data_IF_539520764612
#
_entry.id   IF_539520764612
#
_cell.length_a   1.000
_cell.length_b   1.000
_cell.length_c   1.000
_cell.angle_alpha   90.00
_cell.angle_beta   90.00
_cell.angle_gamma   90.00
#
_symmetry.space_group_name_H-M   'P 1'
#
loop_
_entity.id
_entity.type
_entity.pdbx_description
1 polymer ?
#
# COMPACT_ATOMS: atom_id res chain seq x y z
N UNK A 1 25.43 7.07 -17.55
CA UNK A 1 25.05 8.23 -16.48
C UNK A 1 24.39 7.27 -15.57
N UNK A 2 24.82 6.78 -14.28
CA UNK A 2 24.36 6.07 -13.16
C UNK A 2 23.28 7.19 -12.38
N UNK A 3 21.71 6.98 -12.13
CA UNK A 3 20.84 7.78 -11.88
C UNK A 3 20.53 6.89 -10.34
N UNK A 4 21.44 7.93 -9.63
CA UNK A 4 21.14 7.43 -8.31
C UNK A 4 19.98 7.48 -7.51
N UNK A 5 18.98 6.98 -7.80
CA UNK A 5 17.62 7.10 -6.61
C UNK A 5 17.61 7.56 -6.21
N UNK A 6 17.69 9.01 -5.19
CA UNK A 6 17.31 9.47 -3.75
C UNK A 6 16.28 8.46 -3.15
N UNK A 7 16.72 8.33 -2.07
CA UNK A 7 15.27 8.13 -1.61
C UNK A 7 14.32 9.33 -1.09
N UNK A 8 12.92 9.32 -0.87
CA UNK A 8 11.90 10.11 -0.62
C UNK A 8 11.66 9.90 0.63
N UNK A 9 11.70 9.03 1.25
CA UNK A 9 11.89 9.07 2.57
C UNK A 9 12.08 9.90 3.28
N UNK A 10 11.65 10.57 4.51
CA UNK A 10 11.78 11.68 5.84
C UNK A 10 12.96 10.46 6.37
N UNK A 11 14.00 11.10 6.75
CA UNK A 11 15.35 10.67 7.59
C UNK A 11 15.18 10.24 8.98
N UNK A 12 15.18 9.06 9.42
CA UNK A 12 14.61 8.84 11.21
C UNK A 12 13.34 9.19 11.29
N UNK A 13 12.64 9.05 10.67
CA UNK A 13 11.16 8.51 10.81
C UNK A 13 10.91 7.56 10.27
N UNK A 14 9.78 6.90 11.64
CA UNK A 14 9.33 5.45 11.73
C UNK A 14 7.37 5.87 10.68
N UNK A 15 8.01 4.92 9.54
CA UNK A 15 6.61 4.57 9.25
C UNK A 15 5.70 3.57 9.56
N UNK A 16 6.01 2.98 10.58
CA UNK A 16 4.89 2.21 11.42
C UNK A 16 4.10 3.15 11.81
N UNK A 17 4.57 3.93 13.11
CA UNK A 17 3.68 4.54 13.48
C UNK A 17 2.42 5.33 13.19
N UNK A 18 1.28 5.20 14.11
CA UNK A 18 -0.14 5.68 13.59
C UNK A 18 0.51 6.94 12.98
N UNK A 19 -0.97 7.06 11.54
CA UNK A 19 -1.06 8.71 10.88
C UNK A 19 -1.72 7.66 9.41
N UNK A 20 -2.02 8.80 8.64
CA UNK A 20 -2.17 9.29 7.19
C UNK A 20 -0.94 9.14 5.91
N UNK A 21 -1.16 8.08 5.47
CA UNK A 21 0.03 7.98 4.42
C UNK A 21 -0.51 7.72 3.16
N UNK A 22 -0.09 8.98 2.12
CA UNK A 22 -0.09 8.98 0.67
C UNK A 22 0.72 7.70 -0.39
N UNK A 23 -0.36 6.82 -0.31
CA UNK A 23 0.32 5.68 -1.31
C UNK A 23 -0.03 5.88 -2.58
N UNK A 24 1.43 5.40 -3.61
CA UNK A 24 1.02 5.28 -4.99
C UNK A 24 1.74 3.75 -5.21
N UNK A 25 1.10 3.13 -6.02
CA UNK A 25 1.33 1.79 -6.23
C UNK A 25 1.16 1.99 -8.05
N UNK A 26 2.22 1.31 -8.87
CA UNK A 26 2.37 1.48 -10.19
C UNK A 26 2.36 0.52 -10.73
N UNK A 27 1.46 0.20 -11.81
CA UNK A 27 1.72 -1.11 -12.35
C UNK A 27 3.03 -1.12 -12.98
N UNK A 28 3.51 -2.42 -13.43
CA UNK A 28 4.78 -2.93 -13.62
C UNK A 28 5.20 -2.32 -15.23
N UNK A 29 6.58 -1.96 -15.35
CA UNK A 29 6.37 -0.36 -16.47
C UNK A 29 5.66 0.12 -16.21
N UNK A 30 4.77 1.07 -15.55
CA UNK A 30 3.59 1.50 -16.07
C UNK A 30 2.50 1.38 -17.23
N UNK A 31 2.31 -0.20 -17.38
CA UNK A 31 1.44 0.07 -18.29
C UNK A 31 0.25 0.03 -18.12
N UNK A 32 -0.83 0.66 -18.86
CA UNK A 32 -2.18 0.59 -19.11
C UNK A 32 -2.84 -0.43 -18.37
N UNK A 33 -3.00 -1.13 -17.52
CA UNK A 33 -3.41 -2.38 -17.24
C UNK A 33 -4.83 -2.45 -16.61
N UNK A 34 -5.44 -1.46 -16.21
CA UNK A 34 -6.71 -1.33 -15.04
C UNK A 34 -7.72 -0.74 -15.85
N UNK A 35 -7.67 0.23 -17.05
CA UNK A 35 -8.57 0.16 -18.06
C UNK A 35 -7.56 1.95 -18.72
N UNK A 36 -8.89 2.75 -19.51
CA UNK A 36 -8.15 3.86 -20.10
C UNK A 36 -8.79 4.90 -19.87
N UNK A 37 -8.87 6.23 -20.21
CA UNK A 37 -9.27 7.15 -20.15
C UNK A 37 -10.33 7.80 -21.29
N UNK A 38 -11.46 7.66 -20.87
CA UNK A 38 -12.07 8.14 -22.41
C UNK A 38 -12.89 9.97 -21.49
N UNK A 39 -12.89 10.42 -22.51
CA UNK A 39 -13.65 11.66 -22.65
C UNK A 39 -13.07 12.21 -21.22
N UNK A 40 -11.65 12.66 -20.40
CA UNK A 40 -11.13 12.95 -19.47
C UNK A 40 -11.82 12.26 -17.95
N UNK A 41 -12.63 10.71 -18.38
CA UNK A 41 -13.30 10.04 -17.54
C UNK A 41 -11.77 8.59 -17.24
N UNK A 42 -12.16 8.45 -16.30
CA UNK A 42 -11.58 6.88 -16.10
C UNK A 42 -12.91 5.96 -16.57
N UNK A 43 -12.39 4.53 -17.29
CA UNK A 43 -12.71 3.66 -17.66
C UNK A 43 -12.21 2.53 -17.40
N UNK A 44 -12.82 2.15 -16.17
CA UNK A 44 -12.29 0.80 -15.60
C UNK A 44 -12.26 -0.43 -16.54
N UNK A 45 -11.16 -1.64 -16.91
CA UNK A 45 -11.31 -2.71 -17.06
C UNK A 45 -11.99 -4.16 -15.88
N UNK A 46 -11.90 -5.15 -16.14
CA UNK A 46 -12.08 -5.85 -15.31
C UNK A 46 -10.90 -6.40 -13.81
N UNK A 47 -10.19 -6.06 -14.48
CA UNK A 47 -8.27 -5.52 -13.86
C UNK A 47 -8.37 -4.43 -12.61
N UNK A 48 -9.40 -3.33 -13.26
CA UNK A 48 -9.25 -2.14 -12.43
C UNK A 48 -10.17 -2.24 -11.53
N UNK A 49 -11.76 -2.92 -11.91
CA UNK A 49 -11.92 -3.23 -10.90
C UNK A 49 -12.03 -4.14 -9.70
N UNK A 50 -11.13 -5.42 -10.19
CA UNK A 50 -10.81 -6.32 -9.21
C UNK A 50 -9.23 -5.16 -8.00
N UNK A 51 -8.94 -4.73 -8.61
CA UNK A 51 -8.23 -4.03 -7.66
C UNK A 51 -8.88 -2.96 -6.77
N UNK A 52 -9.47 -2.09 -7.22
CA UNK A 52 -10.51 -1.45 -6.69
C UNK A 52 -11.31 -2.29 -5.39
N UNK A 53 -11.76 -3.42 -5.80
CA UNK A 53 -12.39 -4.85 -4.47
C UNK A 53 -11.23 -4.89 -3.66
N UNK A 54 -9.99 -5.11 -4.23
CA UNK A 54 -8.81 -5.71 -3.66
C UNK A 54 -8.39 -4.48 -2.31
N UNK A 55 -8.22 -3.16 -2.80
CA UNK A 55 -8.01 -1.75 -2.36
C UNK A 55 -9.01 -1.80 -1.37
N UNK A 56 -10.80 -1.91 -1.17
CA UNK A 56 -11.29 -1.84 -0.23
C UNK A 56 -11.73 -3.11 0.65
N UNK A 57 -10.70 -4.01 0.53
CA UNK A 57 -11.32 -5.33 1.20
C UNK A 57 -10.01 -5.35 2.08
N UNK A 58 -9.02 -4.41 2.03
CA UNK A 58 -7.54 -4.02 3.20
C UNK A 58 -8.02 -4.36 4.51
N UNK A 59 -9.35 -3.09 5.08
CA UNK A 59 -9.20 -2.84 6.37
C UNK A 59 -9.69 -4.59 7.35
N UNK A 60 -10.75 -5.79 6.00
CA UNK A 60 -10.93 -6.61 6.08
C UNK A 60 -9.43 -8.11 6.74
N UNK A 61 -8.43 -7.15 5.62
CA UNK A 61 -7.05 -8.15 6.11
C UNK A 61 -6.57 -7.73 6.91
N UNK A 62 -6.62 -6.47 7.59
CA UNK A 62 -5.46 -5.68 8.44
C UNK A 62 -6.13 -4.79 9.14
N UNK A 63 -6.72 -5.03 10.36
CA UNK A 63 -7.89 -3.93 11.37
C UNK A 63 -7.31 -2.66 11.73
N UNK A 64 -5.84 -2.81 11.60
CA UNK A 64 -5.63 -1.63 11.84
C UNK A 64 -5.10 -0.49 10.76
N UNK A 65 -5.61 -1.29 9.12
CA UNK A 65 -6.03 0.23 8.35
C UNK A 65 -7.38 0.35 8.02
N UNK A 66 -7.05 1.54 8.12
CA UNK A 66 -8.57 2.35 7.35
C UNK A 66 -8.24 2.97 5.86
N UNK A 67 -8.88 2.97 5.24
CA UNK A 67 -8.99 3.84 4.07
C UNK A 67 -10.02 5.02 4.01
N UNK A 68 -8.82 6.24 3.31
CA UNK A 68 -9.60 7.57 2.87
C UNK A 68 -9.28 7.52 1.55
N UNK A 69 -9.58 8.62 0.76
CA UNK A 69 -9.64 8.96 -0.53
C UNK A 69 -8.56 8.19 -1.36
N UNK A 70 -9.39 7.55 -2.29
CA UNK A 70 -7.87 6.81 -3.21
C UNK A 70 -9.15 7.05 -4.71
N UNK A 71 -8.19 6.88 -5.82
CA UNK A 71 -8.47 6.87 -7.50
C UNK A 71 -7.44 6.29 -8.25
N UNK A 72 -7.99 5.50 -8.80
CA UNK A 72 -7.56 4.37 -9.95
C UNK A 72 -7.28 5.02 -11.19
N UNK A 73 -6.26 4.90 -12.06
CA UNK A 73 -5.67 5.49 -13.19
C UNK A 73 -5.14 4.33 -14.28
N UNK A 74 -5.28 4.18 -14.94
CA UNK A 74 -4.94 3.49 -15.96
C UNK A 74 -4.13 2.40 -15.45
N UNK A 75 -2.52 2.72 -15.54
CA UNK A 75 -1.61 2.13 -14.54
C UNK A 75 -1.11 2.21 -13.23
N UNK A 76 -1.86 3.25 -12.30
CA UNK A 76 -1.26 3.26 -11.19
C UNK A 76 -2.53 3.55 -10.11
N UNK A 77 -2.30 3.18 -8.66
CA UNK A 77 -3.54 3.73 -7.85
C UNK A 77 -2.76 4.49 -6.90
N UNK A 78 -3.22 5.63 -6.89
CA UNK A 78 -3.06 6.31 -5.51
C UNK A 78 -4.18 6.15 -4.50
N UNK A 79 -4.16 6.53 -3.35
CA UNK A 79 -4.80 6.38 -1.91
C UNK A 79 -3.92 6.88 -0.47
N UNK A 80 -4.96 6.90 0.31
CA UNK A 80 -4.83 7.57 1.74
C UNK A 80 -4.93 6.07 2.27
N UNK A 81 -3.87 5.85 3.24
CA UNK A 81 -3.95 4.60 4.37
C UNK A 81 -3.64 5.44 5.08
N UNK A 82 -4.82 4.65 6.67
CA UNK A 82 -4.60 5.72 7.62
C UNK A 82 -4.05 4.37 8.29
N UNK A 83 -3.20 4.54 9.59
CA UNK A 83 -2.83 3.60 10.07
C UNK A 83 -3.31 3.73 12.01
N UNK A 84 -4.08 2.92 12.76
CA UNK A 84 -4.18 3.15 13.84
C UNK A 84 -4.09 1.78 14.66
N UNK A 85 -2.81 2.18 15.49
CA UNK A 85 -2.45 1.02 16.97
C UNK A 85 -3.24 1.78 17.84
N UNK A 86 -4.34 0.68 18.69
CA UNK A 86 -4.77 0.73 19.36
C UNK A 86 -3.80 0.45 20.70
N UNK A 87 -3.18 1.41 21.86
CA UNK A 87 -1.89 0.88 22.78
C UNK A 87 -2.32 -0.39 23.50
N UNK A 88 -3.91 -0.64 23.10
CA UNK A 88 -4.12 -2.06 24.08
C UNK A 88 -3.73 -3.64 23.56
N UNK A 89 -2.19 -3.81 23.69
CA UNK A 89 -1.36 -5.21 23.27
C UNK A 89 -2.69 -6.08 22.85
N UNK A 90 -2.54 -6.26 21.84
CA UNK A 90 -3.27 -7.59 20.56
C UNK A 90 -2.52 -8.37 19.97
N UNK A 91 -2.76 -9.32 20.40
CA UNK A 91 -1.65 -10.51 19.61
C UNK A 91 -1.85 -10.12 17.97
N UNK A 92 -0.16 -9.78 17.64
CA UNK A 92 -0.15 -9.92 16.61
C UNK A 92 0.40 -11.54 15.49
N UNK A 93 -0.15 -11.09 14.55
CA UNK A 93 -0.58 -12.34 13.40
C UNK A 93 0.62 -13.86 13.90
N UNK A 94 -0.11 -14.99 14.44
CA UNK A 94 1.07 -15.53 13.79
C UNK A 94 0.79 -16.40 12.95
N UNK A 95 2.01 -16.52 11.84
CA UNK A 95 2.03 -17.49 10.85
C UNK A 95 2.94 -18.78 11.73
N UNK A 96 3.01 -19.88 11.47
CA UNK A 96 3.55 -20.99 11.86
C UNK A 96 5.06 -20.78 11.76
N UNK A 97 5.97 -21.34 13.42
CA UNK A 97 6.70 -21.23 13.91
C UNK A 97 7.87 -21.36 13.48
N UNK A 98 8.80 -20.68 12.51
CA UNK A 98 9.98 -21.17 11.91
C UNK A 98 10.59 -19.80 12.76
N UNK A 99 11.71 -20.46 13.91
CA UNK A 99 12.65 -19.86 14.74
C UNK A 99 13.26 -18.01 14.58
N UNK A 100 12.23 -17.36 15.18
CA UNK A 100 13.05 -16.07 16.10
C UNK A 100 13.78 -15.22 15.01
N UNK A 101 13.21 -13.93 15.03
CA UNK A 101 13.44 -12.27 14.81
C UNK A 101 12.51 -11.73 14.50
N UNK A 102 11.77 -11.44 16.01
CA UNK A 102 10.30 -10.69 15.77
C UNK A 102 10.47 -8.59 15.17
N UNK A 103 11.77 -8.60 15.31
CA UNK A 103 12.07 -7.05 14.93
C UNK A 103 12.08 -7.29 12.91
N UNK A 104 12.09 -8.41 12.60
CA UNK A 104 11.65 -8.15 11.11
C UNK A 104 10.86 -7.96 10.02
N UNK A 105 9.43 -7.78 10.86
CA UNK A 105 8.57 -8.12 10.58
C UNK A 105 7.70 -7.26 9.83
N UNK A 106 7.77 -5.96 9.95
CA UNK A 106 7.29 -4.67 9.97
C UNK A 106 7.94 -4.14 8.61
N UNK A 107 9.14 -4.55 8.15
CA UNK A 107 10.16 -4.26 7.22
C UNK A 107 9.67 -5.34 6.15
N UNK A 108 8.86 -5.91 6.21
CA UNK A 108 8.43 -6.65 4.76
C UNK A 108 7.78 -6.17 4.07
N UNK A 109 6.11 -5.81 5.28
CA UNK A 109 4.81 -5.00 4.74
C UNK A 109 5.64 -3.72 4.42
N UNK A 110 6.40 -2.86 4.30
CA UNK A 110 7.41 -2.27 4.12
C UNK A 110 7.97 -1.82 3.11
N UNK A 111 8.31 -3.34 2.84
CA UNK A 111 9.37 -3.77 1.67
C UNK A 111 8.38 -4.14 -0.04
N UNK A 112 6.92 -5.01 0.98
CA UNK A 112 6.22 -4.95 -0.76
C UNK A 112 5.74 -3.44 -0.89
N UNK A 113 5.73 -2.41 -0.31
CA UNK A 113 5.55 -1.25 -0.79
C UNK A 113 6.91 -0.50 -1.56
N UNK A 114 7.68 -0.89 -1.25
CA UNK A 114 8.75 -0.29 -2.14
C UNK A 114 8.90 -1.00 -2.86
N UNK A 115 8.35 0.11 -3.97
CA UNK A 115 9.13 0.09 -5.49
C UNK A 115 9.32 1.24 -6.11
#
# INVERSE_FOLDING_TARGET
>A
MVNTRRSIRLRGYDYSTNGAYFVTICAHNRICLFGDVVNAEITLNDYGKIIGQVWCDLPNHYPEVELDASVIMPNHIHGIVVLHHDDVVGAGLKPAPTTADDRRRWSEVVRVLKV
#
